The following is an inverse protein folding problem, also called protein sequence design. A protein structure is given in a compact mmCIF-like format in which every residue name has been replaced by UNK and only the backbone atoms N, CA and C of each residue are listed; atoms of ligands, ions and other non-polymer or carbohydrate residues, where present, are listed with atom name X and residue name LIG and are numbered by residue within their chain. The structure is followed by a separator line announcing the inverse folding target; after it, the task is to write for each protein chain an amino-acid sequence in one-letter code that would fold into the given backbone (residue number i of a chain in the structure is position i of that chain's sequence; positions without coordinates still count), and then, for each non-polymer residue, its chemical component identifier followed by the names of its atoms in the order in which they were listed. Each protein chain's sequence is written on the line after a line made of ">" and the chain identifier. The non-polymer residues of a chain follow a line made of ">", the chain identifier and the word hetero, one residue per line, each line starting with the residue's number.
data_IF_248756943599
#
_entry.id   IF_248756943599
#
_cell.length_a   1.000
_cell.length_b   1.000
_cell.length_c   1.000
_cell.angle_alpha   90.00
_cell.angle_beta   90.00
_cell.angle_gamma   90.00
#
_symmetry.space_group_name_H-M   'P 1'
#
loop_
_entity.id
_entity.type
_entity.pdbx_description
1 polymer ?
#
# COMPACT_ATOMS: atom_id res chain seq x y z
N UNK A 1 -25.19 -5.86 -16.59
CA UNK A 1 -24.57 -7.24 -16.67
C UNK A 1 -23.03 -6.80 -16.48
N UNK A 2 -22.91 -6.99 -15.02
CA UNK A 2 -21.07 -6.81 -14.50
C UNK A 2 -20.32 -7.75 -14.92
N UNK A 3 -19.47 -8.10 -15.78
CA UNK A 3 -18.41 -8.99 -15.71
C UNK A 3 -17.98 -9.31 -14.63
N UNK A 4 -17.63 -10.31 -13.74
CA UNK A 4 -16.90 -10.98 -13.14
C UNK A 4 -15.44 -11.18 -13.75
N UNK A 5 -14.34 -9.92 -14.52
CA UNK A 5 -13.25 -10.09 -14.19
C UNK A 5 -12.60 -10.24 -13.23
N UNK A 6 -11.83 -11.52 -12.23
CA UNK A 6 -10.99 -11.40 -11.47
C UNK A 6 -10.22 -10.56 -11.26
N UNK A 7 -10.87 -9.85 -10.80
CA UNK A 7 -9.82 -8.42 -10.01
C UNK A 7 -8.60 -9.70 -9.42
N UNK A 8 -7.53 -8.58 -10.31
CA UNK A 8 -6.09 -9.17 -9.41
C UNK A 8 -6.22 -8.61 -8.25
N UNK A 9 -6.45 -9.43 -7.03
CA UNK A 9 -6.29 -8.83 -5.92
C UNK A 9 -4.68 -8.34 -5.72
N UNK A 10 -4.87 -7.08 -5.84
CA UNK A 10 -4.02 -6.27 -4.81
C UNK A 10 -4.20 -6.59 -3.50
N UNK A 11 -3.68 -7.85 -3.00
CA UNK A 11 -3.49 -8.01 -1.68
C UNK A 11 -2.00 -7.13 -1.96
N UNK A 12 -2.02 -6.10 -1.40
CA UNK A 12 -1.41 -4.87 -1.07
C UNK A 12 -0.96 -5.77 0.26
N UNK A 13 0.06 -6.40 0.05
CA UNK A 13 0.39 -7.07 1.10
C UNK A 13 1.62 -5.98 1.90
N UNK A 14 0.79 -4.58 2.73
CA UNK A 14 2.32 -4.26 4.13
C UNK A 14 2.90 -5.16 4.19
N UNK A 15 4.03 -5.70 3.53
CA UNK A 15 5.53 -5.98 4.02
C UNK A 15 5.79 -5.24 5.09
N UNK A 16 5.06 -5.56 6.54
CA UNK A 16 6.39 -5.48 7.61
C UNK A 16 7.82 -6.08 7.85
N UNK A 17 8.50 -5.29 6.36
CA UNK A 17 9.99 -5.20 6.89
C UNK A 17 10.11 -4.58 8.12
N UNK A 18 10.36 -5.83 9.37
CA UNK A 18 10.60 -4.94 10.43
C UNK A 18 11.52 -4.16 10.40
N UNK A 19 11.17 -2.47 10.94
CA UNK A 19 12.41 -1.79 11.17
C UNK A 19 13.42 -2.16 12.17
N UNK A 20 14.51 -3.00 11.55
CA UNK A 20 15.32 -3.45 12.43
C UNK A 20 16.65 -3.44 10.99
N UNK A 21 17.22 -2.69 11.44
CA UNK A 21 18.35 -2.05 10.23
C UNK A 21 19.71 -3.07 10.33
N UNK A 22 19.43 -3.60 8.89
CA UNK A 22 20.88 -4.11 8.59
C UNK A 22 21.80 -2.94 8.25
N UNK A 23 22.31 -3.29 10.05
CA UNK A 23 23.35 -2.76 10.21
C UNK A 23 24.60 -2.72 8.93
N UNK A 24 25.70 -2.01 8.64
CA UNK A 24 26.69 -1.70 7.68
C UNK A 24 27.64 -2.89 7.99
N UNK A 25 27.65 -3.88 7.20
CA UNK A 25 28.77 -4.48 7.16
C UNK A 25 30.10 -3.72 7.33
N UNK A 26 30.48 -3.11 7.60
CA UNK A 26 32.00 -2.76 7.53
C UNK A 26 33.13 -3.43 6.95
N UNK A 27 32.83 -3.51 5.82
CA UNK A 27 34.63 -3.86 4.99
C UNK A 27 34.90 -2.00 4.34
N UNK A 28 36.14 -2.06 4.22
CA UNK A 28 36.50 -0.66 4.27
C UNK A 28 36.37 0.02 2.67
N UNK A 29 35.61 0.94 2.44
CA UNK A 29 36.27 1.74 0.94
C UNK A 29 34.85 3.21 0.99
N UNK A 30 36.09 3.97 0.82
CA UNK A 30 35.78 5.37 0.48
C UNK A 30 34.08 5.94 0.15
N UNK A 31 33.73 7.18 1.15
CA UNK A 31 32.36 7.86 1.34
C UNK A 31 32.28 8.79 -0.18
N UNK A 32 31.02 8.46 -0.72
CA UNK A 32 30.56 9.56 -1.81
C UNK A 32 29.01 9.50 -0.51
N UNK A 33 28.42 10.59 -0.31
CA UNK A 33 27.54 11.01 0.07
C UNK A 33 26.15 11.23 -1.02
N UNK A 34 25.09 10.32 -0.62
CA UNK A 34 23.93 10.07 -1.03
C UNK A 34 23.10 10.32 -0.15
N UNK A 35 22.36 12.11 0.08
CA UNK A 35 21.51 12.39 1.36
C UNK A 35 20.16 10.73 1.12
N UNK A 36 20.07 10.62 1.70
CA UNK A 36 18.46 9.72 2.28
C UNK A 36 17.86 10.79 2.61
N UNK A 37 16.74 11.09 1.91
CA UNK A 37 15.67 12.26 1.80
C UNK A 37 14.97 11.74 3.03
N UNK A 38 15.36 12.64 3.80
CA UNK A 38 13.62 12.06 4.77
C UNK A 38 12.17 13.09 4.76
N UNK A 39 11.69 12.06 4.06
CA UNK A 39 10.39 12.37 3.89
C UNK A 39 9.72 13.17 5.02
N UNK A 40 9.49 14.91 4.58
CA UNK A 40 9.39 15.54 5.37
C UNK A 40 7.56 16.16 4.74
N UNK A 41 6.47 15.52 4.71
CA UNK A 41 5.24 15.67 4.61
C UNK A 41 4.53 16.56 4.96
N UNK A 42 4.78 18.03 5.11
CA UNK A 42 4.49 18.79 5.58
C UNK A 42 2.61 19.29 5.13
N UNK A 43 1.59 19.64 5.55
CA UNK A 43 0.59 19.54 5.02
C UNK A 43 0.34 21.36 4.75
N UNK A 44 -0.08 21.22 3.49
CA UNK A 44 -0.33 22.31 3.02
C UNK A 44 -1.71 22.80 3.10
N UNK A 45 -2.47 23.14 3.80
CA UNK A 45 -4.07 23.24 4.01
C UNK A 45 -4.34 23.81 5.04
N UNK A 46 -4.73 25.27 4.59
CA UNK A 46 -5.46 26.46 5.18
C UNK A 46 -6.10 26.26 6.61
N UNK A 47 -5.91 26.85 7.44
CA UNK A 47 -6.49 27.84 8.81
C UNK A 47 -6.76 26.98 10.09
N UNK A 48 -5.25 26.84 10.80
CA UNK A 48 -5.52 26.38 12.03
C UNK A 48 -6.69 26.97 12.89
N UNK A 49 -7.88 26.38 13.41
CA UNK A 49 -8.58 26.32 14.22
C UNK A 49 -8.11 25.43 15.23
N UNK A 50 -7.90 26.31 16.28
CA UNK A 50 -6.37 26.40 17.33
C UNK A 50 -6.74 25.33 17.91
N UNK A 51 -6.96 24.09 18.37
CA UNK A 51 -6.37 23.16 18.74
C UNK A 51 -4.97 22.81 19.66
N UNK A 52 -4.49 23.36 20.31
CA UNK A 52 -3.52 23.20 20.74
C UNK A 52 -3.88 23.03 22.36
N UNK A 53 -4.22 21.58 22.38
CA UNK A 53 -4.96 21.43 23.90
C UNK A 53 -5.32 19.84 23.58
N UNK A 54 -4.59 19.36 24.85
CA UNK A 54 -5.34 17.97 25.15
C UNK A 54 -6.53 17.83 25.56
N UNK A 55 -7.71 18.61 24.94
CA UNK A 55 -9.02 18.85 25.50
C UNK A 55 -10.22 18.81 24.40
N UNK A 56 -11.04 17.87 24.40
CA UNK A 56 -12.59 17.54 23.80
C UNK A 56 -12.21 18.20 22.58
N UNK A 57 -12.43 17.10 21.30
CA UNK A 57 -12.72 18.02 19.92
C UNK A 57 -13.97 18.72 19.72
N UNK A 58 -13.45 19.17 19.03
CA UNK A 58 -14.78 20.65 18.32
C UNK A 58 -16.50 19.59 18.32
N UNK A 59 -17.37 20.45 18.77
CA UNK A 59 -18.61 19.85 18.69
C UNK A 59 -18.41 19.11 17.06
N UNK A 60 -19.50 18.23 17.12
CA UNK A 60 -19.65 17.48 15.75
C UNK A 60 -20.56 18.45 14.58
N UNK A 61 -20.07 18.63 13.34
CA UNK A 61 -20.72 19.06 12.28
C UNK A 61 -22.36 18.14 12.25
N UNK A 62 -22.69 19.70 11.40
CA UNK A 62 -23.99 19.43 10.66
C UNK A 62 -24.25 18.57 9.68
N UNK A 63 -22.85 18.44 9.32
CA UNK A 63 -22.60 17.81 7.67
C UNK A 63 -21.47 17.50 7.70
N UNK A 64 -21.28 16.10 6.73
CA UNK A 64 -19.09 15.52 6.42
C UNK A 64 -18.69 16.16 6.32
N UNK A 65 -17.26 16.40 6.46
CA UNK A 65 -16.33 17.37 6.33
C UNK A 65 -14.53 16.51 6.82
N UNK A 66 -13.97 16.67 5.84
CA UNK A 66 -12.54 16.93 6.20
C UNK A 66 -11.67 16.97 7.70
N UNK A 67 -11.68 15.99 8.15
CA UNK A 67 -10.95 15.29 9.10
C UNK A 67 -12.03 14.90 10.03
N UNK A 68 -13.19 14.78 9.99
CA UNK A 68 -14.83 14.43 10.63
C UNK A 68 -15.22 13.12 10.14
N UNK A 69 -15.13 11.93 10.94
CA UNK A 69 -16.23 10.38 10.02
C UNK A 69 -16.86 9.77 10.99
N UNK A 70 -17.97 9.65 10.54
CA UNK A 70 -19.27 8.75 11.61
C UNK A 70 -18.69 9.05 12.94
N UNK A 71 -18.70 10.43 13.38
CA UNK A 71 -19.00 11.14 14.65
C UNK A 71 -17.20 10.98 15.37
N UNK A 72 -16.71 11.22 15.22
CA UNK A 72 -15.37 11.30 15.26
C UNK A 72 -14.37 11.97 14.58
N UNK A 73 -13.83 13.27 15.15
CA UNK A 73 -12.61 14.47 14.24
C UNK A 73 -11.30 13.28 14.71
N UNK A 74 -10.27 13.83 13.71
CA UNK A 74 -9.21 13.50 13.63
C UNK A 74 -8.21 13.45 15.06
N UNK A 75 -8.52 14.37 15.95
CA UNK A 75 -7.75 14.73 16.64
C UNK A 75 -8.71 14.14 18.08
N UNK A 76 -9.37 13.46 18.25
CA UNK A 76 -10.39 12.92 19.33
C UNK A 76 -9.06 11.59 19.84
N UNK A 77 -9.08 11.29 20.93
CA UNK A 77 -8.72 10.02 21.44
C UNK A 77 -9.77 9.40 21.74
N UNK A 78 -9.24 7.87 21.64
CA UNK A 78 -10.30 6.67 22.06
C UNK A 78 -9.88 6.10 22.99
N UNK A 79 -10.56 5.48 24.23
CA UNK A 79 -10.82 4.73 25.05
C UNK A 79 -10.61 3.76 24.63
N UNK A 80 -9.73 3.04 24.39
CA UNK A 80 -9.29 1.58 23.48
C UNK A 80 -8.41 1.31 23.54
N UNK A 81 -8.36 -0.24 24.22
CA UNK A 81 -7.33 -1.20 24.37
C UNK A 81 -7.22 -1.72 22.77
N UNK A 82 -6.25 -2.35 22.75
CA UNK A 82 -5.97 -3.65 21.32
C UNK A 82 -5.44 -5.14 21.88
N UNK A 83 -5.40 -5.14 23.41
CA UNK A 83 -4.83 -5.86 24.12
C UNK A 83 -5.33 -7.46 24.15
N UNK A 84 -6.56 -7.50 24.01
CA UNK A 84 -7.48 -8.41 23.80
C UNK A 84 -8.06 -8.95 22.38
N UNK A 85 -8.11 -7.75 21.71
CA UNK A 85 -8.24 -7.39 20.24
C UNK A 85 -9.32 -6.79 20.15
N UNK A 86 -9.97 -5.94 18.95
CA UNK A 86 -11.05 -5.40 18.88
C UNK A 86 -12.35 -5.67 18.85
N UNK A 87 -13.47 -5.06 19.22
CA UNK A 87 -14.45 -5.48 19.22
C UNK A 87 -15.77 -5.02 18.28
N UNK A 88 -16.57 -5.13 17.92
CA UNK A 88 -17.78 -4.75 16.79
C UNK A 88 -17.77 -2.77 17.30
N UNK A 89 -17.78 -2.21 18.54
CA UNK A 89 -17.95 -1.10 18.93
C UNK A 89 -16.27 -0.45 18.52
N UNK A 90 -15.44 -0.98 19.26
CA UNK A 90 -13.81 -0.62 19.06
C UNK A 90 -13.94 -0.50 17.75
N UNK A 91 -13.24 -1.42 17.07
CA UNK A 91 -13.14 -1.62 15.51
C UNK A 91 -13.87 -0.83 14.86
N UNK A 92 -14.96 -0.30 14.79
CA UNK A 92 -16.04 0.92 14.05
C UNK A 92 -15.48 2.11 15.05
N UNK A 93 -15.19 2.57 15.90
CA UNK A 93 -14.65 3.70 16.66
C UNK A 93 -12.92 3.60 16.13
N UNK A 94 -12.36 2.96 16.04
CA UNK A 94 -10.97 3.04 15.39
C UNK A 94 -10.62 3.29 13.95
N UNK A 95 -11.34 2.65 12.96
CA UNK A 95 -11.79 3.06 11.82
C UNK A 95 -12.12 4.06 11.21
N UNK A 96 -13.00 4.51 12.12
CA UNK A 96 -13.89 5.87 11.50
C UNK A 96 -12.63 7.25 12.01
N UNK A 97 -12.31 6.89 13.75
CA UNK A 97 -11.37 8.10 13.69
C UNK A 97 -9.67 7.92 12.66
N UNK A 98 -9.90 6.89 12.30
CA UNK A 98 -8.49 6.38 11.70
C UNK A 98 -8.76 6.98 9.44
N UNK A 99 -9.83 6.91 9.35
CA UNK A 99 -10.55 7.65 8.05
C UNK A 99 -10.35 9.11 8.83
N UNK A 100 -11.02 9.77 9.30
CA UNK A 100 -10.62 11.41 9.64
C UNK A 100 -9.35 11.83 9.79
N UNK A 101 -8.72 10.69 10.48
CA UNK A 101 -6.87 11.78 10.06
C UNK A 101 -6.60 11.16 8.92
N UNK A 102 -6.81 9.92 8.25
CA UNK A 102 -6.15 9.76 6.56
C UNK A 102 -6.45 10.99 5.74
N UNK A 103 -8.33 11.71 6.27
CA UNK A 103 -8.44 12.47 5.40
C UNK A 103 -7.37 13.62 5.73
N UNK A 104 -7.69 14.05 6.99
CA UNK A 104 -6.68 15.35 7.70
C UNK A 104 -5.63 15.37 7.42
N UNK A 105 -4.49 14.30 6.92
CA UNK A 105 -3.46 14.06 6.41
C UNK A 105 -3.09 14.48 4.70
N UNK A 106 -4.23 13.44 3.71
CA UNK A 106 -4.13 13.41 2.60
C UNK A 106 -4.62 14.59 1.97
N UNK A 107 -5.64 15.18 2.36
CA UNK A 107 -6.64 16.13 2.08
C UNK A 107 -7.66 15.49 0.69
N UNK A 108 -8.19 14.09 1.15
CA UNK A 108 -9.34 13.87 0.56
C UNK A 108 -10.29 13.31 1.54
N UNK A 109 -11.60 13.63 0.95
CA UNK A 109 -12.62 13.30 1.35
C UNK A 109 -13.26 11.74 1.21
N UNK A 110 -13.47 10.70 2.28
CA UNK A 110 -14.31 9.57 2.28
C UNK A 110 -15.63 9.70 1.40
N UNK A 111 -15.87 9.28 0.29
CA UNK A 111 -17.25 9.05 -0.09
C UNK A 111 -18.20 8.04 0.62
N UNK A 112 -17.74 7.01 1.35
CA UNK A 112 -18.71 6.57 1.75
C UNK A 112 -17.80 5.62 3.09
N UNK A 113 -18.32 5.11 4.10
CA UNK A 113 -17.91 4.34 5.19
C UNK A 113 -17.13 3.01 4.74
N UNK A 114 -16.11 2.91 5.32
CA UNK A 114 -15.15 1.47 4.87
C UNK A 114 -15.30 0.10 5.79
N UNK A 115 -15.95 -0.84 5.13
CA UNK A 115 -16.54 -1.72 6.24
C UNK A 115 -15.17 -2.67 6.28
N UNK A 116 -15.09 -3.24 7.74
CA UNK A 116 -13.58 -3.78 8.31
C UNK A 116 -14.27 -5.49 8.35
N UNK A 117 -14.27 -6.55 7.61
CA UNK A 117 -14.04 -7.98 7.58
C UNK A 117 -12.74 -8.60 8.27
N UNK A 118 -13.54 -10.20 8.48
CA UNK A 118 -12.50 -10.73 9.03
C UNK A 118 -12.43 -12.21 8.34
N UNK A 119 -10.61 -12.69 7.70
CA UNK A 119 -10.94 -13.80 7.09
C UNK A 119 -9.83 -14.47 7.89
N UNK A 120 -9.96 -16.36 8.03
CA UNK A 120 -9.28 -17.09 8.70
C UNK A 120 -7.71 -17.32 7.46
N UNK A 121 -6.81 -17.38 8.11
CA UNK A 121 -5.66 -17.37 7.25
C UNK A 121 -5.06 -18.79 6.51
N UNK A 122 -6.42 -20.24 6.42
CA UNK A 122 -6.66 -20.68 6.12
C UNK A 122 -7.30 -20.39 4.57
N UNK A 123 -8.25 -19.68 4.69
CA UNK A 123 -9.29 -19.14 3.94
C UNK A 123 -8.66 -18.22 3.00
N UNK A 124 -7.46 -17.35 3.44
CA UNK A 124 -6.92 -16.20 2.52
C UNK A 124 -6.01 -16.89 1.42
N UNK A 125 -5.12 -18.17 2.01
CA UNK A 125 -4.49 -18.75 1.53
C UNK A 125 -5.37 -19.62 0.38
N UNK A 126 -5.93 -20.47 0.71
CA UNK A 126 -7.01 -21.37 -0.05
C UNK A 126 -7.61 -20.16 -1.54
N UNK A 127 -7.98 -18.74 -1.20
CA UNK A 127 -8.60 -17.62 -2.06
C UNK A 127 -7.56 -17.30 -3.13
N UNK A 128 -6.12 -16.95 -2.87
CA UNK A 128 -4.92 -16.65 -3.03
C UNK A 128 -4.67 -17.36 -4.21
N UNK A 129 -5.00 -18.81 -3.65
CA UNK A 129 -4.46 -20.43 -4.71
C UNK A 129 -5.12 -20.63 -5.47
N UNK A 130 -6.55 -20.41 -5.68
CA UNK A 130 -7.61 -20.39 -6.57
C UNK A 130 -7.81 -19.10 -7.58
N UNK A 131 -7.37 -18.13 -7.44
CA UNK A 131 -6.83 -17.17 -8.23
C UNK A 131 -6.66 -17.82 -9.72
N UNK A 132 -7.91 -17.65 -10.42
CA UNK A 132 -7.81 -18.00 -11.77
C UNK A 132 -6.80 -16.81 -12.72
N UNK A 133 -5.70 -17.49 -13.09
CA UNK A 133 -5.03 -16.83 -14.03
C UNK A 133 -4.97 -17.17 -15.54
N UNK A 134 -4.99 -16.45 -16.76
CA UNK A 134 -4.94 -16.35 -17.78
C UNK A 134 -3.65 -17.61 -18.48
N UNK A 135 -3.54 -18.78 -19.63
CA UNK A 135 -2.51 -19.08 -20.09
C UNK A 135 -1.20 -18.15 -20.16
N UNK A 136 -2.33 -17.09 -20.84
CA UNK A 136 -0.54 -15.96 -21.51
C UNK A 136 0.24 -15.46 -20.11
N UNK A 137 -0.65 -15.15 -19.36
CA UNK A 137 -0.17 -14.19 -17.96
C UNK A 137 0.77 -15.68 -17.22
N UNK A 138 0.17 -16.53 -17.10
CA UNK A 138 0.87 -17.33 -16.65
C UNK A 138 2.41 -18.14 -17.84
N UNK A 139 2.29 -18.29 -18.78
CA UNK A 139 3.51 -18.87 -19.66
C UNK A 139 4.57 -17.48 -19.30
N UNK A 140 4.04 -16.21 -19.57
CA UNK A 140 4.65 -15.04 -19.39
C UNK A 140 6.01 -14.84 -18.33
N UNK A 141 5.36 -14.82 -16.80
CA UNK A 141 5.40 -15.04 -15.48
C UNK A 141 6.35 -15.88 -15.22
N UNK A 142 5.99 -17.45 -15.88
CA UNK A 142 7.22 -18.63 -15.72
C UNK A 142 8.29 -18.15 -16.57
N UNK A 143 8.11 -18.08 -17.62
CA UNK A 143 9.28 -17.52 -18.45
C UNK A 143 10.23 -16.06 -17.86
N UNK A 144 9.76 -14.83 -17.36
CA UNK A 144 10.30 -14.46 -16.88
C UNK A 144 10.75 -14.58 -15.58
N UNK A 145 10.41 -15.21 -14.58
CA UNK A 145 11.05 -15.37 -13.44
C UNK A 145 12.63 -17.13 -14.18
N UNK A 146 11.76 -17.39 -14.80
CA UNK A 146 12.77 -18.52 -15.00
C UNK A 146 14.28 -17.99 -15.98
N UNK A 147 13.92 -17.25 -16.50
CA UNK A 147 15.26 -16.58 -17.37
C UNK A 147 15.69 -15.25 -16.53
N UNK A 148 15.45 -15.31 -15.47
CA UNK A 148 16.45 -14.25 -14.28
C UNK A 148 16.90 -14.80 -13.47
N UNK A 149 16.42 -16.44 -13.39
CA UNK A 149 17.51 -17.63 -12.66
C UNK A 149 16.62 -17.53 -10.76
N UNK A 150 15.53 -16.81 -10.84
CA UNK A 150 14.81 -16.86 -9.75
C UNK A 150 13.92 -18.25 -9.21
N UNK A 151 12.91 -18.58 -10.37
CA UNK A 151 12.38 -19.78 -10.07
C UNK A 151 12.45 -20.50 -11.18
N UNK A 152 12.60 -21.85 -10.70
CA UNK A 152 12.95 -22.96 -11.69
C UNK A 152 11.49 -23.41 -12.22
N UNK A 153 12.42 -24.25 -13.77
CA UNK A 153 11.26 -24.76 -14.68
C UNK A 153 9.77 -25.80 -14.19
N UNK A 154 10.27 -26.69 -12.83
CA UNK A 154 9.20 -27.12 -12.06
C UNK A 154 8.28 -26.61 -10.94
N UNK A 155 8.52 -25.01 -10.90
CA UNK A 155 7.84 -24.19 -10.38
C UNK A 155 7.02 -23.24 -10.70
N UNK A 156 5.20 -22.94 -10.21
CA UNK A 156 5.19 -22.33 -10.52
C UNK A 156 5.31 -20.75 -10.12
N UNK A 157 5.62 -19.27 -10.78
CA UNK A 157 6.36 -17.96 -10.14
C UNK A 157 4.86 -17.64 -9.65
N UNK A 158 3.51 -18.00 -10.09
CA UNK A 158 2.97 -17.19 -9.62
C UNK A 158 2.56 -17.75 -8.41
N UNK A 159 2.73 -19.28 -7.68
CA UNK A 159 2.72 -19.85 -6.63
C UNK A 159 3.80 -19.30 -5.87
N UNK A 160 5.25 -18.92 -6.35
CA UNK A 160 6.13 -18.32 -5.66
C UNK A 160 6.12 -16.78 -5.15
N UNK A 161 5.48 -15.93 -6.05
CA UNK A 161 4.92 -15.10 -5.35
C UNK A 161 3.75 -14.52 -4.43
N UNK A 162 3.12 -15.20 -4.79
CA UNK A 162 1.74 -15.43 -3.88
C UNK A 162 2.16 -15.97 -2.73
N UNK A 163 3.32 -17.34 -2.33
CA UNK A 163 3.45 -17.45 -0.88
C UNK A 163 4.73 -16.80 -0.87
N UNK A 164 5.16 -15.84 -1.22
CA UNK A 164 5.99 -15.01 -0.42
C UNK A 164 5.24 -13.55 -0.19
N UNK A 165 3.75 -13.34 -0.50
CA UNK A 165 3.24 -12.42 0.03
C UNK A 165 1.99 -13.16 0.95
N UNK A 166 2.08 -14.38 0.94
CA UNK A 166 0.51 -14.86 1.97
C UNK A 166 1.20 -14.86 3.01
N UNK A 167 2.32 -14.76 3.85
CA UNK A 167 2.75 -14.87 5.04
C UNK A 167 3.06 -14.13 5.93
N UNK A 168 2.80 -12.89 5.10
CA UNK A 168 3.18 -11.38 5.74
C UNK A 168 1.60 -10.58 5.89
N UNK A 169 0.92 -11.05 4.95
CA UNK A 169 -0.34 -10.21 5.03
C UNK A 169 -1.16 -10.14 5.94
N UNK A 170 -0.92 -8.68 6.46
CA UNK A 170 -2.27 -8.98 8.07
C UNK A 170 -3.36 -8.32 7.78
N UNK A 171 -3.81 -7.54 6.52
CA UNK A 171 -4.58 -6.66 6.25
C UNK A 171 -4.47 -6.42 4.53
N UNK A 172 -5.82 -6.65 3.90
CA UNK A 172 -5.58 -5.66 2.89
C UNK A 172 -7.29 -4.50 2.14
N UNK A 173 -7.26 -3.76 1.31
CA UNK A 173 -8.49 -3.29 1.15
C UNK A 173 -8.83 -4.12 -0.21
N UNK A 174 -10.22 -4.39 -0.39
CA UNK A 174 -10.71 -5.01 -1.93
C UNK A 174 -11.38 -4.40 -2.37
N UNK A 175 -11.03 -3.61 -3.53
CA UNK A 175 -11.94 -2.69 -4.85
C UNK A 175 -12.77 -3.72 -5.02
N UNK A 176 -12.94 -4.86 -4.95
CA UNK A 176 -14.38 -5.44 -5.90
C UNK A 176 -15.20 -5.58 -4.77
N UNK A 177 -15.06 -5.59 -3.17
CA UNK A 177 -16.22 -5.64 -2.23
C UNK A 177 -16.08 -4.32 -1.50
N UNK A 178 -15.28 -3.44 -2.36
CA UNK A 178 -15.26 -2.16 -0.80
C UNK A 178 -15.22 -2.14 0.28
N UNK A 179 -13.98 -3.09 0.78
CA UNK A 179 -14.08 -3.16 1.94
C UNK A 179 -12.68 -3.63 2.52
N UNK A 180 -12.08 -3.38 4.10
CA UNK A 180 -10.84 -3.96 4.38
C UNK A 180 -11.04 -5.08 4.69
N UNK A 181 -10.52 -6.13 4.63
CA UNK A 181 -10.10 -7.28 5.26
C UNK A 181 -9.13 -7.68 5.80
N UNK A 182 -8.90 -8.18 7.04
CA UNK A 182 -8.37 -8.60 8.06
C UNK A 182 -8.13 -10.14 8.29
N UNK A 183 -6.80 -10.62 8.11
CA UNK A 183 -6.66 -11.95 8.15
C UNK A 183 -6.16 -12.15 9.23
N UNK A 184 -6.89 -12.71 9.80
CA UNK A 184 -6.51 -13.12 11.29
C UNK A 184 -8.11 -14.54 11.75
N UNK A 185 -7.45 -15.38 13.23
CA UNK A 185 -7.73 -16.50 13.45
C UNK A 185 -8.50 -16.19 14.59
N UNK A 186 -8.95 -15.21 14.89
CA UNK A 186 -9.45 -14.79 16.00
C UNK A 186 -10.78 -14.21 15.76
N UNK A 187 -11.70 -14.17 16.43
CA UNK A 187 -13.20 -13.54 16.05
C UNK A 187 -13.64 -12.14 16.47
N UNK A 188 -11.66 -11.64 17.43
CA UNK A 188 -11.54 -10.57 17.70
C UNK A 188 -10.26 -10.09 17.01
N UNK A 189 -10.32 -9.02 15.83
CA UNK A 189 -9.61 -8.92 15.02
C UNK A 189 -8.47 -7.87 15.68
N UNK A 190 -7.13 -8.37 15.91
CA UNK A 190 -5.81 -7.13 15.89
C UNK A 190 -5.46 -6.31 15.05
N UNK A 191 -5.71 -5.11 14.68
CA UNK A 191 -4.89 -4.21 13.64
C UNK A 191 -4.59 -3.05 13.86
N UNK A 192 -3.15 -2.88 13.81
CA UNK A 192 -2.07 -1.33 14.35
C UNK A 192 -2.87 -0.51 12.99
N UNK A 193 -2.88 0.79 13.58
CA UNK A 193 -3.30 2.13 12.98
C UNK A 193 -2.21 2.25 12.13
N UNK A 194 -1.03 2.01 11.70
CA UNK A 194 -0.07 1.56 10.82
C UNK A 194 -0.91 1.20 9.30
N UNK A 195 -0.79 -0.08 9.39
CA UNK A 195 -1.68 -0.82 8.47
C UNK A 195 -3.22 -0.44 7.90
N UNK A 196 -3.92 -0.31 9.24
CA UNK A 196 -5.20 0.44 9.05
C UNK A 196 -5.37 1.79 8.48
N UNK A 197 -4.44 2.55 8.41
CA UNK A 197 -4.38 3.56 7.93
C UNK A 197 -3.76 3.46 6.48
N UNK A 198 -2.76 2.68 5.75
CA UNK A 198 -2.37 2.55 4.86
C UNK A 198 -3.63 2.02 3.93
N UNK A 199 -4.58 0.91 4.49
CA UNK A 199 -5.46 0.26 3.48
C UNK A 199 -6.32 1.21 3.43
N UNK A 200 -7.14 2.09 4.57
CA UNK A 200 -7.85 3.06 4.51
C UNK A 200 -7.64 3.98 3.46
N UNK A 201 -6.39 4.24 2.71
CA UNK A 201 -6.01 5.37 2.01
C UNK A 201 -6.57 4.74 0.46
N UNK A 202 -6.13 3.01 0.51
CA UNK A 202 -6.18 2.52 -0.59
C UNK A 202 -7.78 2.41 -0.97
N UNK A 203 -8.38 2.71 0.25
CA UNK A 203 -10.26 2.74 -0.35
C UNK A 203 -10.55 4.07 -0.58
N UNK A 204 -9.86 5.10 -0.18
CA UNK A 204 -9.96 6.40 -0.21
C UNK A 204 -9.61 6.45 -1.94
N UNK A 205 -8.28 6.31 -2.19
CA UNK A 205 -7.95 6.13 -3.40
C UNK A 205 -8.92 5.51 -4.62
N UNK A 206 -9.68 4.09 -4.08
CA UNK A 206 -10.75 3.76 -4.71
C UNK A 206 -11.95 4.50 -5.19
N UNK A 207 -12.11 5.31 -4.28
CA UNK A 207 -13.30 6.00 -4.06
C UNK A 207 -13.36 7.35 -5.11
N UNK A 208 -12.08 7.94 -4.52
CA UNK A 208 -11.49 9.06 -5.57
C UNK A 208 -11.54 9.41 -6.85
N UNK A 209 -10.41 8.13 -7.23
CA UNK A 209 -10.07 7.75 -8.10
C UNK A 209 -10.40 7.03 -9.21
N UNK A 210 -10.59 6.05 -8.60
CA UNK A 210 -10.90 4.48 -8.92
C UNK A 210 -9.62 3.47 -9.33
N UNK A 211 -9.62 2.82 -8.44
CA UNK A 211 -8.54 1.35 -8.85
C UNK A 211 -9.23 0.40 -9.95
N UNK A 212 -8.37 1.16 -11.45
CA UNK A 212 -9.10 0.32 -12.68
C UNK A 212 -7.20 -0.73 -12.61
N UNK A 213 -7.78 -1.74 -13.29
CA UNK A 213 -6.37 -3.09 -13.79
C UNK A 213 -6.02 -2.61 -15.12
N UNK A 214 -6.56 -1.35 -15.60
CA UNK A 214 -6.03 -1.52 -16.78
C UNK A 214 -4.63 -1.26 -17.10
N UNK A 215 -3.70 -1.74 -17.19
CA UNK A 215 -2.24 -1.82 -17.98
C UNK A 215 -2.30 -3.18 -18.78
N UNK A 216 -1.79 -2.75 -20.01
CA UNK A 216 -1.14 -3.79 -21.26
C UNK A 216 0.46 -4.35 -20.96
N UNK A 217 1.02 -3.93 -20.08
CA UNK A 217 2.65 -4.66 -19.90
C UNK A 217 2.69 -4.16 -18.31
N UNK A 218 3.90 -5.37 -18.16
CA UNK A 218 4.20 -5.46 -16.86
C UNK A 218 4.64 -4.26 -15.85
N UNK A 219 5.69 -3.52 -17.00
CA UNK A 219 6.02 -2.03 -16.87
C UNK A 219 5.10 -1.35 -16.11
N UNK A 220 4.24 -1.25 -17.44
CA UNK A 220 3.24 0.17 -16.85
C UNK A 220 2.01 -0.08 -16.02
N UNK A 221 2.01 -1.58 -15.36
CA UNK A 221 1.91 -2.16 -13.68
C UNK A 221 2.51 -1.27 -12.71
N UNK A 222 3.78 -1.58 -12.83
CA UNK A 222 4.83 -1.11 -11.85
C UNK A 222 4.69 0.28 -11.84
N UNK A 223 4.30 1.04 -12.82
CA UNK A 223 4.32 2.67 -12.80
C UNK A 223 2.96 2.92 -12.20
N UNK A 224 2.06 2.11 -12.06
CA UNK A 224 0.48 2.14 -11.94
C UNK A 224 0.76 1.73 -10.20
N UNK A 225 1.45 0.76 -10.24
CA UNK A 225 1.40 0.65 -9.15
C UNK A 225 2.22 1.54 -7.70
N UNK A 226 3.21 2.07 -8.24
CA UNK A 226 4.43 2.91 -7.58
C UNK A 226 3.30 4.11 -7.34
N UNK A 227 2.53 4.63 -8.05
CA UNK A 227 1.70 5.39 -8.01
C UNK A 227 0.99 5.71 -6.41
N UNK A 228 0.36 4.06 -7.20
CA UNK A 228 -0.67 3.89 -5.68
C UNK A 228 -0.44 3.45 -4.75
N UNK A 229 0.57 2.95 -4.54
CA UNK A 229 1.44 1.98 -2.92
C UNK A 229 2.54 3.73 -2.45
N UNK A 230 2.74 4.58 -3.61
CA UNK A 230 3.77 5.47 -2.55
C UNK A 230 2.93 6.46 -1.76
N UNK A 231 1.63 7.19 -2.63
CA UNK A 231 0.70 7.81 -1.61
C UNK A 231 -0.08 6.84 -0.31
N UNK A 232 -0.20 5.70 -0.24
CA UNK A 232 -0.49 5.22 1.03
C UNK A 232 0.93 4.89 1.70
N UNK A 233 1.74 5.08 0.93
CA UNK A 233 3.27 4.96 1.97
C UNK A 233 3.31 6.30 2.66
N UNK A 234 3.25 7.44 1.92
CA UNK A 234 3.47 8.70 2.61
C UNK A 234 2.27 9.23 3.43
N UNK A 235 1.10 8.80 3.40
CA UNK A 235 0.24 9.26 4.06
C UNK A 235 -0.13 8.66 5.17
N UNK A 236 0.60 7.06 5.33
CA UNK A 236 0.82 6.14 6.12
C UNK A 236 1.82 6.66 7.21
N UNK A 237 3.29 7.34 6.39
CA UNK A 237 4.41 7.73 7.10
C UNK A 237 3.60 9.02 7.87
N UNK A 238 3.75 10.26 7.12
CA UNK A 238 3.12 11.36 7.74
C UNK A 238 1.77 11.08 9.25
N UNK A 239 0.50 9.79 8.83
CA UNK A 239 0.29 9.53 10.20
C UNK A 239 0.71 9.10 11.17
N UNK A 240 1.53 7.89 11.31
CA UNK A 240 2.39 7.53 11.89
C UNK A 240 3.46 8.48 12.99
N UNK A 241 4.06 9.36 11.92
CA UNK A 241 4.76 10.63 12.85
C UNK A 241 4.21 11.46 13.36
N UNK A 242 3.09 11.35 13.34
CA UNK A 242 1.82 12.45 14.15
C UNK A 242 1.76 11.12 15.49
N UNK A 243 1.93 9.79 15.66
CA UNK A 243 1.25 9.15 16.36
C UNK A 243 2.48 8.98 17.98
N UNK A 244 2.01 9.66 19.16
CA UNK A 244 2.98 9.70 20.67
C UNK A 244 3.45 10.86 20.66
N UNK A 245 3.32 12.00 19.51
CA UNK A 245 3.18 13.03 19.41
C UNK A 245 2.11 14.21 19.66
N UNK A 246 0.98 13.85 18.67
CA UNK A 246 -0.04 14.62 18.63
C UNK A 246 -1.42 13.75 19.18
N UNK A 247 -1.06 12.75 18.16
CA UNK A 247 -2.09 11.67 18.15
C UNK A 247 -2.10 10.59 19.10
N UNK A 248 -2.73 10.10 20.25
CA UNK A 248 -2.59 8.96 20.40
C UNK A 248 -3.36 7.84 19.67
N UNK A 249 -2.79 6.87 18.84
CA UNK A 249 -2.57 5.67 18.27
C UNK A 249 -2.72 3.87 18.81
N UNK A 250 -3.86 3.51 18.27
CA UNK A 250 -3.83 2.16 18.93
C UNK A 250 -2.83 0.74 18.64
N UNK A 251 -2.04 0.55 19.09
CA UNK A 251 -1.02 -0.47 18.61
C UNK A 251 -1.21 -1.43 19.08
N UNK A 252 -1.50 -2.23 18.07
CA UNK A 252 -0.86 -4.00 18.32
C UNK A 252 0.37 -4.09 19.02
N UNK A 253 0.02 -5.16 20.84
CA UNK A 253 1.74 -5.19 21.22
C UNK A 253 1.72 -6.25 20.60
N UNK A 254 3.13 -6.15 20.90
CA UNK A 254 4.34 -7.31 19.72
C UNK A 254 3.79 -9.17 20.04
N UNK A 255 2.38 -9.09 19.93
CA UNK A 255 2.00 -10.70 19.90
C UNK A 255 2.23 -11.27 18.04
N UNK A 256 3.78 -11.71 18.48
CA UNK A 256 3.92 -13.17 17.63
C UNK A 256 3.64 -13.40 16.47
N UNK A 257 3.56 -12.46 15.66
CA UNK A 257 3.23 -12.90 13.95
C UNK A 257 4.53 -12.40 13.47
N UNK A 258 5.58 -12.56 13.48
CA UNK A 258 6.90 -12.33 13.22
C UNK A 258 6.51 -14.21 12.26
N UNK A 259 5.71 -14.04 11.05
CA UNK A 259 5.60 -15.21 9.45
C UNK A 259 7.22 -15.52 9.92
N UNK A 260 7.63 -16.14 10.15
CA UNK A 260 9.03 -16.69 10.08
C UNK A 260 9.53 -16.58 8.70
N UNK A 261 10.64 -16.09 8.35
CA UNK A 261 11.39 -15.70 7.09
C UNK A 261 11.52 -17.10 6.03
N UNK A 262 11.11 -18.27 7.02
CA UNK A 262 11.28 -19.85 6.36
C UNK A 262 10.38 -19.73 5.19
N UNK A 263 10.88 -19.28 3.80
CA UNK A 263 9.58 -19.52 2.79
C UNK A 263 9.63 -18.36 1.76
N UNK A 264 10.16 -17.00 2.36
CA UNK A 264 10.68 -15.65 1.81
C UNK A 264 11.21 -15.97 -0.04
N UNK A 265 11.07 -16.19 -0.97
CA UNK A 265 11.79 -15.34 -2.03
C UNK A 265 12.45 -14.25 -1.97
N UNK A 266 13.59 -14.32 -1.78
CA UNK A 266 14.33 -12.86 -1.79
C UNK A 266 13.98 -11.89 -2.69
N UNK A 267 14.55 -12.73 -3.93
CA UNK A 267 14.26 -12.31 -5.39
C UNK A 267 13.23 -11.91 -5.85
N UNK A 268 12.54 -12.65 -5.60
CA UNK A 268 10.74 -12.49 -5.95
C UNK A 268 10.47 -11.33 -5.01
N UNK A 269 10.40 -11.14 -3.57
CA UNK A 269 10.42 -10.22 -2.78
C UNK A 269 10.62 -8.83 -3.42
N UNK A 270 12.20 -8.59 -3.82
CA UNK A 270 12.65 -7.49 -4.15
C UNK A 270 11.97 -6.87 -5.73
N UNK A 271 11.84 -7.59 -6.57
CA UNK A 271 10.82 -7.62 -7.49
C UNK A 271 9.34 -6.55 -7.29
N UNK A 272 8.63 -7.42 -6.09
CA UNK A 272 7.45 -7.01 -6.10
C UNK A 272 7.50 -5.63 -4.64
N UNK A 273 9.12 -5.22 -4.68
CA UNK A 273 8.85 -4.60 -3.63
C UNK A 273 8.98 -2.85 -4.54
N UNK A 274 9.41 -2.91 -5.42
CA UNK A 274 9.52 -1.60 -5.90
C UNK A 274 8.30 -0.86 -6.05
N UNK A 275 7.04 -0.72 -5.99
CA UNK A 275 5.91 0.00 -5.67
C UNK A 275 6.42 0.57 -4.35
N UNK A 276 6.85 -0.05 -3.57
CA UNK A 276 6.54 0.88 -1.79
C UNK A 276 7.68 1.26 -1.55
N UNK A 277 8.80 0.65 -2.54
CA UNK A 277 10.64 1.51 -2.32
C UNK A 277 10.37 2.92 -3.25
N UNK A 278 10.33 3.01 -4.86
CA UNK A 278 10.49 3.74 -5.51
C UNK A 278 9.02 4.51 -6.09
N UNK A 279 8.06 4.16 -5.38
CA UNK A 279 7.13 5.08 -5.36
C UNK A 279 6.41 5.72 -4.26
N UNK A 280 7.22 5.31 -3.33
CA UNK A 280 7.23 6.20 -2.09
C UNK A 280 8.11 7.36 -2.53
N UNK A 281 9.30 7.13 -3.31
CA UNK A 281 10.67 8.47 -3.53
C UNK A 281 9.57 9.01 -4.85
N UNK A 282 8.69 8.52 -5.71
CA UNK A 282 8.09 8.90 -6.54
C UNK A 282 7.05 10.28 -5.96
N UNK A 283 6.23 10.26 -5.24
CA UNK A 283 5.67 10.57 -4.76
C UNK A 283 6.07 11.64 -3.93
N UNK A 284 6.93 11.51 -2.89
CA UNK A 284 7.79 12.35 -2.53
C UNK A 284 8.16 13.60 -3.51
N UNK A 285 8.80 13.73 -4.64
CA UNK A 285 9.00 14.38 -5.60
C UNK A 285 7.64 15.06 -5.92
N UNK A 286 6.89 14.51 -6.32
CA UNK A 286 5.38 15.17 -6.39
C UNK A 286 5.10 15.96 -5.38
N UNK A 287 4.68 15.51 -4.08
CA UNK A 287 4.80 16.39 -3.24
C UNK A 287 5.90 17.71 -3.11
N UNK A 288 7.03 17.95 -3.03
CA UNK A 288 7.77 18.76 -3.70
C UNK A 288 7.47 19.67 -4.65
N UNK A 289 7.31 19.40 -5.56
CA UNK A 289 6.67 20.18 -6.93
C UNK A 289 5.32 20.67 -6.56
N UNK A 290 4.27 20.47 -6.10
CA UNK A 290 2.98 20.55 -6.19
C UNK A 290 2.25 20.04 -5.05
N UNK A 291 2.65 19.65 -4.04
CA UNK A 291 2.13 19.15 -3.10
C UNK A 291 1.07 18.35 -3.28
N UNK A 292 0.23 17.76 -2.42
CA UNK A 292 -1.25 16.78 -2.80
C UNK A 292 -1.84 16.45 -4.16
N UNK A 293 -2.03 17.90 -4.58
CA UNK A 293 -2.65 18.45 -5.77
C UNK A 293 -1.72 17.54 -7.38
N UNK A 294 -0.32 17.83 -7.18
CA UNK A 294 0.66 16.88 -8.29
C UNK A 294 0.09 15.42 -7.68
N UNK A 295 0.40 15.08 -6.66
CA UNK A 295 -0.11 13.35 -6.84
C UNK A 295 -1.58 13.39 -6.96
N UNK A 296 -2.44 13.78 -7.23
CA UNK A 296 -4.17 14.14 -7.76
C UNK A 296 -3.75 14.25 -9.16
N UNK A 297 -3.13 14.90 -9.60
CA UNK A 297 -3.22 14.86 -11.29
C UNK A 297 -2.42 13.82 -11.61
N UNK A 298 -1.64 13.60 -10.86
CA UNK A 298 -0.69 12.22 -11.55
C UNK A 298 -1.82 10.79 -11.49
N UNK A 299 -3.19 11.07 -10.83
CA UNK A 299 -4.04 10.00 -11.33
C UNK A 299 -4.60 9.93 -12.35
N UNK A 300 -4.97 10.89 -12.98
CA UNK A 300 -4.99 11.26 -14.50
C UNK A 300 -4.11 11.25 -15.78
N UNK A 301 -3.15 11.54 -15.29
CA UNK A 301 -1.76 10.72 -15.71
C UNK A 301 -0.92 10.10 -15.66
N UNK A 302 -1.21 8.61 -14.88
CA UNK A 302 -0.70 7.57 -14.62
C UNK A 302 0.83 7.08 -14.85
N UNK A 303 2.30 7.28 -14.22
CA UNK A 303 3.06 6.71 -14.99
C UNK A 303 3.41 5.74 -15.78
N UNK A 304 3.82 5.48 -17.05
CA UNK A 304 3.89 5.09 -17.98
C UNK A 304 4.42 3.38 -17.78
N UNK A 305 5.57 3.46 -16.93
CA UNK A 305 5.86 2.09 -16.42
C UNK A 305 7.46 2.78 -15.09
N UNK A 306 8.20 1.88 -14.40
CA UNK A 306 9.18 1.91 -13.89
C UNK A 306 10.06 3.13 -14.26
N UNK A 307 10.47 3.25 -15.39
CA UNK A 307 11.25 4.15 -16.29
C UNK A 307 10.85 6.03 -15.94
N UNK A 308 9.91 5.98 -15.34
CA UNK A 308 9.30 7.52 -15.36
C UNK A 308 9.43 7.46 -13.49
N UNK A 309 9.15 6.35 -12.63
CA UNK A 309 9.15 6.43 -11.39
C UNK A 309 10.82 6.54 -10.53
N UNK A 310 11.87 5.37 -11.15
CA UNK A 310 12.71 5.48 -10.84
C UNK A 310 13.70 6.68 -10.66
N UNK A 311 13.53 7.53 -11.94
CA UNK A 311 13.89 8.73 -11.54
C UNK A 311 12.38 9.78 -11.82
N UNK A 312 11.68 10.13 -10.75
CA UNK A 312 10.99 11.09 -10.98
C UNK A 312 10.93 12.38 -11.57
N UNK A 313 12.39 12.77 -12.29
CA UNK A 313 12.46 13.96 -12.80
C UNK A 313 12.26 13.70 -14.12
N UNK A 314 11.97 12.37 -14.94
CA UNK A 314 11.20 12.36 -16.10
C UNK A 314 9.81 12.60 -16.82
N UNK A 315 9.24 12.50 -15.36
CA UNK A 315 7.99 12.08 -15.13
C UNK A 315 7.19 13.87 -15.43
N UNK A 316 5.97 14.01 -16.19
CA UNK A 316 5.29 13.06 -17.06
C UNK A 316 5.76 13.05 -18.26
N UNK A 317 7.35 13.70 -18.80
CA UNK A 317 7.38 13.80 -19.56
C UNK A 317 8.16 13.18 -20.72
N UNK A 318 8.62 11.52 -19.98
CA UNK A 318 9.25 10.59 -20.48
C UNK A 318 7.64 9.49 -21.78
N UNK A 319 8.21 8.90 -22.66
CA UNK A 319 7.17 8.17 -23.41
C UNK A 319 8.05 6.71 -23.65
N UNK A 320 7.30 5.55 -24.03
CA UNK A 320 7.64 4.46 -23.88
C UNK A 320 8.27 4.56 -25.26
N UNK A 321 9.34 4.26 -26.15
CA UNK A 321 9.79 4.21 -27.40
C UNK A 321 9.39 2.70 -27.92
N UNK A 322 8.62 2.48 -28.94
CA UNK A 322 8.41 1.24 -29.74
C UNK A 322 9.41 0.40 -29.85
N UNK A 323 9.73 -0.74 -29.69
CA UNK A 323 10.62 -1.33 -29.94
C UNK A 323 10.20 -2.37 -31.23
N UNK A 324 10.85 -3.13 -32.00
CA UNK A 324 10.30 -4.55 -33.03
C UNK A 324 11.63 -5.31 -32.34
N UNK A 325 10.99 -6.67 -31.90
CA UNK A 325 12.00 -7.50 -32.39
C UNK A 325 12.73 -7.61 -33.56
N UNK A 326 13.67 -7.72 -34.42
CA UNK A 326 13.87 -7.97 -35.83
C UNK A 326 13.76 -9.80 -36.12
N UNK A 327 14.09 -10.53 -35.02
CA UNK A 327 13.60 -11.93 -35.69
C UNK A 327 13.51 -12.32 -33.90
N UNK A 328 12.05 -13.43 -34.38
CA UNK A 328 11.17 -14.17 -33.10
C UNK A 328 12.56 -15.48 -33.48
N UNK A 329 12.18 -16.02 -32.23
CA UNK A 329 13.26 -17.05 -32.09
C UNK A 329 12.48 -18.14 -33.14
N UNK A 330 13.70 -18.98 -33.79
CA UNK A 330 13.26 -20.05 -34.26
C UNK A 330 14.03 -21.15 -34.04
N UNK A 331 13.52 -22.08 -34.52
CA UNK A 331 13.89 -23.65 -33.97
C UNK A 331 15.39 -23.72 -34.50
N UNK A 332 16.16 -22.39 -34.75
CA UNK A 332 17.79 -22.68 -35.22
C UNK A 332 18.67 -22.06 -33.97
N UNK A 333 17.92 -21.67 -32.64
CA UNK A 333 18.47 -21.51 -31.60
C UNK A 333 18.43 -22.98 -30.66
N UNK A 334 19.50 -23.85 -30.89
CA UNK A 334 19.39 -25.12 -29.63
C UNK A 334 21.51 -24.27 -28.96
#
# INVERSE_FOLDING_TARGET
>A
MRREFAAVCCAVALLLAGCQGVGPVTDGGTQTGTDEGTLTVTANGSTDDGATGTGSAAADPATDRLGWENGYWYNESLDVDNGDGLNDSELSAVVNRSMARVERVRGLEFEATVPVTTVSRAAYRTRSGNATHGDALRTFDNAKFEALFLVGEGNSAIESQQNTLGDSVQGYYSPATDEIVIVTDSGTPRIGERTLSHELVHAAQDQQFGIDDNASTRDAVQGRNALIEGDATAVETAYMDRCGSNWSCVTVGQSGGAGGSSGVHLGVLYLMYFPYSDGASFVAELLDRGGWAAVDDAYDDIPDGAREVIPPADYPGWTPRNVTIPRPASDDWE
#
